data_IF_890165167756
#
_entry.id   IF_890165167756
#
_cell.length_a   1.000
_cell.length_b   1.000
_cell.length_c   1.000
_cell.angle_alpha   90.00
_cell.angle_beta   90.00
_cell.angle_gamma   90.00
#
_symmetry.space_group_name_H-M   'P 1'
#
loop_
_entity.id
_entity.type
_entity.pdbx_description
1 polymer ?
#
# COMPACT_ATOMS: atom_id res chain seq x y z
N UNK A 1 1.08 11.69 -20.66
CA UNK A 1 0.44 11.49 -19.59
C UNK A 1 0.18 9.89 -18.46
N UNK A 2 0.51 9.62 -17.68
CA UNK A 2 -0.23 8.00 -17.03
C UNK A 2 -1.47 8.42 -17.22
N UNK A 3 -2.32 7.84 -17.68
CA UNK A 3 -4.09 7.69 -17.14
C UNK A 3 -4.23 7.06 -15.59
N UNK A 4 -4.93 7.90 -14.99
CA UNK A 4 -5.18 7.51 -13.96
C UNK A 4 -5.92 6.39 -13.99
N UNK A 5 -6.08 4.67 -13.57
CA UNK A 5 -7.44 4.03 -13.80
C UNK A 5 -8.06 3.86 -12.06
N UNK A 6 -8.93 5.45 -11.63
CA UNK A 6 -9.22 5.16 -10.38
C UNK A 6 -10.55 4.21 -10.75
N UNK A 7 -11.04 4.29 -9.38
CA UNK A 7 -12.39 3.91 -9.92
C UNK A 7 -13.05 2.71 -8.48
N UNK A 8 -14.09 3.12 -8.39
CA UNK A 8 -15.13 1.80 -7.27
C UNK A 8 -15.08 0.18 -7.37
N UNK A 9 -14.70 -0.13 -6.41
CA UNK A 9 -14.43 -1.26 -6.43
C UNK A 9 -15.78 -2.51 -5.56
N UNK A 10 -16.48 -3.29 -6.44
CA UNK A 10 -17.75 -3.54 -6.05
C UNK A 10 -17.48 -5.23 -5.34
N UNK A 11 -17.28 -5.53 -3.89
CA UNK A 11 -16.47 -7.37 -4.06
C UNK A 11 -18.12 -8.05 -4.33
N UNK A 12 -17.53 -9.11 -4.67
CA UNK A 12 -18.46 -9.93 -4.49
C UNK A 12 -18.81 -11.29 -3.10
N UNK A 13 -17.69 -10.80 -2.48
CA UNK A 13 -17.91 -11.26 -1.20
C UNK A 13 -18.21 -10.27 0.11
N UNK A 14 -19.16 -9.30 -0.11
CA UNK A 14 -18.76 -8.43 0.73
C UNK A 14 -18.90 -7.87 2.62
N UNK A 15 -18.80 -9.52 3.07
CA UNK A 15 -19.16 -9.32 4.68
C UNK A 15 -17.50 -10.06 4.82
N UNK A 16 -16.73 -10.14 4.03
CA UNK A 16 -14.89 -10.59 3.86
C UNK A 16 -14.16 -8.38 4.61
N UNK A 17 -15.28 -7.65 3.50
CA UNK A 17 -14.60 -6.26 4.02
C UNK A 17 -14.97 -5.19 5.09
N UNK A 18 -13.81 -4.74 5.92
CA UNK A 18 -14.29 -4.34 6.75
C UNK A 18 -14.07 -2.69 6.96
N UNK A 19 -15.35 -2.30 6.64
CA UNK A 19 -15.47 -0.89 6.63
C UNK A 19 -17.02 -0.30 5.33
N UNK A 20 -17.25 1.05 4.89
CA UNK A 20 -18.27 0.80 4.10
C UNK A 20 -17.94 0.06 2.44
N UNK A 21 -18.76 -1.06 2.22
CA UNK A 21 -18.53 -1.90 1.31
C UNK A 21 -18.84 -0.78 -0.45
N UNK A 22 -19.58 0.55 0.36
CA UNK A 22 -19.63 1.23 -1.27
C UNK A 22 -18.85 2.18 -1.54
N UNK A 23 -18.08 1.95 -0.50
CA UNK A 23 -16.36 3.17 -0.72
C UNK A 23 -15.24 2.81 -1.25
N UNK A 24 -15.21 1.62 -1.50
CA UNK A 24 -14.03 0.82 -1.92
C UNK A 24 -13.48 1.65 -3.18
N UNK A 25 -12.37 1.96 -2.67
CA UNK A 25 -11.47 3.27 -3.87
C UNK A 25 -10.58 2.74 -4.66
N UNK A 26 -9.85 2.15 -5.82
CA UNK A 26 -8.58 1.39 -6.40
C UNK A 26 -8.62 3.00 -7.18
N UNK A 27 -6.70 3.21 -7.13
CA UNK A 27 -6.02 3.81 -7.52
C UNK A 27 -5.60 4.05 -8.45
N UNK A 28 -4.96 2.47 -8.90
CA UNK A 28 -4.06 1.72 -9.65
C UNK A 28 -4.92 0.29 -10.21
N UNK A 29 -4.38 -0.27 -11.19
CA UNK A 29 -4.67 -1.37 -11.43
C UNK A 29 -4.53 -2.39 -10.49
N UNK A 30 -3.02 -1.82 -10.65
CA UNK A 30 -2.34 -3.36 -9.16
C UNK A 30 -2.82 -3.19 -8.27
N UNK A 31 -3.84 -1.93 -7.49
CA UNK A 31 -4.69 -1.82 -6.21
C UNK A 31 -5.86 -3.29 -6.41
N UNK A 32 -6.46 -2.84 -8.30
CA UNK A 32 -7.78 -3.40 -8.06
C UNK A 32 -7.50 -4.89 -7.84
N UNK A 33 -6.34 -5.41 -8.50
CA UNK A 33 -6.17 -6.37 -8.75
C UNK A 33 -5.60 -7.09 -7.29
N UNK A 34 -5.60 -6.37 -6.43
CA UNK A 34 -5.11 -6.99 -5.14
C UNK A 34 -6.44 -6.83 -4.30
N UNK A 35 -7.46 -6.05 -4.60
CA UNK A 35 -8.50 -6.28 -3.89
C UNK A 35 -9.54 -7.32 -4.16
N UNK A 36 -9.37 -7.87 -5.76
CA UNK A 36 -9.94 -8.90 -5.99
C UNK A 36 -9.57 -10.62 -5.66
N UNK A 37 -8.36 -10.32 -5.48
CA UNK A 37 -7.30 -11.48 -4.65
C UNK A 37 -8.26 -11.27 -3.37
N UNK A 38 -8.19 -10.58 -2.54
CA UNK A 38 -8.45 -10.63 -1.11
C UNK A 38 -10.50 -10.70 -0.82
N UNK A 39 -10.83 -10.43 -1.82
CA UNK A 39 -12.28 -11.24 -2.15
C UNK A 39 -12.63 -11.70 -2.39
N UNK A 40 -11.91 -12.54 -3.27
CA UNK A 40 -11.97 -13.92 -4.00
C UNK A 40 -11.24 -15.03 -3.37
N UNK A 41 -10.17 -14.94 -2.43
CA UNK A 41 -9.06 -15.63 -1.87
C UNK A 41 -10.02 -15.88 -0.91
N UNK A 42 -10.09 -17.72 -0.23
CA UNK A 42 -10.79 -18.29 0.43
C UNK A 42 -9.80 -18.29 1.62
N UNK A 43 -8.31 -17.99 1.40
CA UNK A 43 -7.34 -18.26 2.73
C UNK A 43 -7.10 -16.81 3.07
N UNK A 44 -8.05 -15.63 2.61
CA UNK A 44 -8.13 -14.51 3.25
C UNK A 44 -9.50 -14.32 4.32
N UNK A 45 -9.67 -13.91 5.37
CA UNK A 45 -10.90 -14.02 6.15
C UNK A 45 -11.81 -12.81 6.51
N UNK A 46 -10.33 -11.56 6.55
CA UNK A 46 -11.32 -9.89 6.38
C UNK A 46 -10.08 -9.55 5.67
N UNK A 47 -10.49 -8.19 4.97
CA UNK A 47 -9.73 -7.31 4.52
C UNK A 47 -10.28 -5.41 4.63
N UNK A 48 -9.43 -4.74 4.60
CA UNK A 48 -10.01 -2.86 4.57
C UNK A 48 -9.04 -2.46 3.64
N UNK A 49 -9.44 -1.17 3.18
CA UNK A 49 -8.48 -0.48 2.33
C UNK A 49 -8.20 0.94 2.69
N UNK A 50 -7.49 1.47 2.92
CA UNK A 50 -7.06 2.71 3.94
C UNK A 50 -7.76 2.92 4.80
N UNK A 51 -8.48 2.23 5.72
CA UNK A 51 -9.15 2.37 7.04
C UNK A 51 -7.93 2.76 8.26
N UNK A 52 -6.52 2.54 8.21
CA UNK A 52 -6.02 1.76 9.13
C UNK A 52 -4.78 3.41 8.83
N UNK A 53 -5.04 4.11 9.78
CA UNK A 53 -3.84 5.49 9.91
C UNK A 53 -2.32 4.99 10.55
N UNK A 54 -1.25 5.44 9.59
CA UNK A 54 -0.20 5.41 10.47
C UNK A 54 0.25 6.80 10.65
N UNK A 55 1.15 7.08 12.43
CA UNK A 55 1.79 8.54 12.04
C UNK A 55 3.20 8.17 11.51
N UNK A 56 3.60 9.20 11.21
CA UNK A 56 4.77 8.82 10.56
C UNK A 56 5.54 10.42 10.44
N UNK A 57 6.97 10.38 10.71
CA UNK A 57 7.66 11.88 10.48
C UNK A 57 8.61 11.67 9.21
N UNK A 58 7.80 12.40 8.70
CA UNK A 58 8.92 13.55 7.08
C UNK A 58 10.00 13.98 7.25
N UNK A 59 11.03 13.26 7.46
CA UNK A 59 12.27 13.93 7.23
C UNK A 59 12.65 15.57 6.31
N UNK A 60 11.98 15.69 5.04
CA UNK A 60 11.89 16.55 4.15
C UNK A 60 11.27 17.80 4.86
N UNK A 61 9.67 18.06 5.23
CA UNK A 61 9.55 18.89 5.88
C UNK A 61 9.17 19.01 7.74
N UNK A 62 10.25 17.93 7.77
CA UNK A 62 10.52 17.62 9.88
C UNK A 62 8.90 18.00 10.43
N UNK A 63 7.79 17.20 9.56
CA UNK A 63 6.48 17.35 10.33
C UNK A 63 6.44 15.99 10.69
N UNK A 64 5.18 15.96 11.48
CA UNK A 64 4.44 14.62 11.16
C UNK A 64 3.25 14.59 10.90
N UNK A 65 3.11 13.52 9.70
CA UNK A 65 1.78 13.11 9.01
C UNK A 65 1.22 11.84 9.23
N UNK A 66 -0.05 12.09 8.96
CA UNK A 66 -0.73 10.31 8.73
C UNK A 66 -0.46 9.51 7.31
N UNK A 67 -0.29 8.69 7.64
CA UNK A 67 0.13 7.73 6.12
C UNK A 67 -1.28 6.50 6.53
N UNK A 68 -1.78 6.55 5.20
CA UNK A 68 -3.17 5.42 5.18
C UNK A 68 -2.50 3.95 4.06
N UNK A 69 -2.04 3.07 4.77
CA UNK A 69 -1.56 1.93 3.90
C UNK A 69 -2.75 1.28 3.27
N UNK A 70 -2.33 1.05 2.02
CA UNK A 70 -3.07 1.07 1.32
C UNK A 70 -4.36 -0.79 1.86
N UNK A 71 -3.94 -1.23 2.21
CA UNK A 71 -4.50 -3.12 2.81
C UNK A 71 -4.55 -3.06 4.20
N UNK A 72 -5.22 -3.72 5.02
CA UNK A 72 -4.87 -4.28 5.98
C UNK A 72 -5.54 -6.16 5.80
N UNK A 73 -4.84 -7.15 5.97
CA UNK A 73 -5.33 -8.22 5.25
C UNK A 73 -5.13 -9.20 6.52
N UNK A 74 -6.37 -9.58 7.00
CA UNK A 74 -6.29 -11.19 7.92
C UNK A 74 -6.62 -12.55 7.44
N UNK A 75 -5.82 -13.51 7.90
CA UNK A 75 -6.30 -14.87 7.19
C UNK A 75 -6.46 -15.98 7.79
N UNK A 76 -7.18 -16.46 7.39
CA UNK A 76 -7.86 -17.65 7.96
C UNK A 76 -6.93 -18.00 9.19
N UNK A 77 -5.32 -17.82 9.02
CA UNK A 77 -4.82 -18.47 10.43
C UNK A 77 -4.48 -17.66 11.20
N UNK A 78 -4.86 -16.65 11.35
CA UNK A 78 -5.16 -15.17 12.40
C UNK A 78 -4.00 -14.34 11.93
N UNK A 79 -3.17 -14.61 11.14
CA UNK A 79 -2.22 -13.67 10.42
C UNK A 79 -2.57 -12.63 10.15
N UNK A 80 -1.98 -11.02 10.37
CA UNK A 80 -2.19 -9.94 9.81
C UNK A 80 -1.02 -9.18 9.12
N UNK A 81 -1.51 -8.73 8.11
CA UNK A 81 -0.86 -8.06 7.46
C UNK A 81 -1.20 -6.79 7.05
N UNK A 82 -0.16 -5.58 7.15
CA UNK A 82 -0.48 -4.14 6.48
C UNK A 82 0.06 -4.65 5.18
N UNK A 83 -0.14 -3.81 4.01
CA UNK A 83 0.05 -4.02 2.76
C UNK A 83 0.38 -2.54 1.59
N UNK A 84 1.08 -2.66 1.48
CA UNK A 84 1.32 -1.38 0.46
C UNK A 84 1.44 -1.63 -0.87
N UNK A 85 0.88 -1.31 -1.94
CA UNK A 85 1.01 -1.52 -3.30
C UNK A 85 1.75 -0.88 -4.19
N UNK A 86 2.63 -1.09 -4.22
CA UNK A 86 3.65 -0.02 -5.18
C UNK A 86 3.95 -1.19 -6.69
N UNK A 87 4.45 -0.29 -7.77
CA UNK A 87 5.39 0.05 -9.17
C UNK A 87 6.70 -0.70 -8.47
N UNK A 88 7.42 -1.64 -8.64
CA UNK A 88 8.48 -2.20 -8.26
C UNK A 88 9.49 -1.13 -8.85
N UNK A 89 9.80 0.05 -9.74
CA UNK A 89 10.17 1.05 -9.83
C UNK A 89 10.38 1.95 -9.03
N UNK A 90 9.17 2.33 -8.35
CA UNK A 90 9.01 3.06 -6.93
C UNK A 90 9.88 2.47 -5.69
N UNK A 91 10.05 1.44 -6.03
CA UNK A 91 10.74 0.73 -4.20
C UNK A 91 12.12 0.79 -4.01
N UNK A 92 12.60 0.55 -5.65
CA UNK A 92 14.05 1.10 -5.32
C UNK A 92 14.68 2.19 -5.67
N UNK A 93 15.71 2.24 -4.52
CA UNK A 93 16.63 3.73 -4.56
C UNK A 93 16.82 4.15 -6.24
N UNK A 94 16.45 5.71 -6.85
CA UNK A 94 16.81 6.22 -7.90
C UNK A 94 18.13 6.48 -8.60
N UNK A 95 18.53 5.78 -8.91
CA UNK A 95 19.76 6.10 -9.92
C UNK A 95 20.08 7.43 -10.53
N UNK A 96 21.47 8.24 -10.16
CA UNK A 96 21.58 9.60 -9.97
C UNK A 96 21.83 9.03 -11.79
N UNK A 97 21.05 10.55 -12.58
CA UNK A 97 21.75 10.70 -13.55
C UNK A 97 22.98 11.66 -13.74
N UNK A 98 23.23 11.27 -15.08
CA UNK A 98 24.19 12.24 -15.27
C UNK A 98 24.30 13.81 -15.09
N UNK A 99 23.00 14.25 -15.69
CA UNK A 99 22.68 15.73 -14.76
C UNK A 99 21.61 15.35 -13.78
N UNK A 100 21.50 16.30 -12.99
CA UNK A 100 20.72 16.23 -12.03
C UNK A 100 19.66 16.55 -12.68
N UNK A 101 18.28 16.50 -12.96
CA UNK A 101 17.11 16.80 -13.36
C UNK A 101 16.06 17.25 -12.39
N UNK A 102 14.67 17.71 -12.33
CA UNK A 102 13.56 17.68 -11.77
C UNK A 102 13.15 16.57 -11.19
N UNK A 103 13.12 15.45 -12.53
CA UNK A 103 12.44 14.24 -12.37
C UNK A 103 13.21 13.30 -11.01
N UNK A 104 14.60 13.53 -11.74
CA UNK A 104 15.64 13.08 -10.63
C UNK A 104 15.17 13.31 -9.01
N UNK A 105 15.07 14.76 -8.70
CA UNK A 105 14.79 15.32 -7.28
C UNK A 105 13.46 15.03 -6.78
N UNK A 106 12.47 14.88 -7.64
CA UNK A 106 11.36 14.19 -7.17
C UNK A 106 11.21 13.27 -6.77
N UNK A 107 11.65 11.87 -7.42
CA UNK A 107 11.76 10.76 -7.35
C UNK A 107 12.73 10.70 -6.10
N UNK A 108 13.39 10.89 -5.90
CA UNK A 108 14.60 10.73 -4.22
C UNK A 108 13.48 11.59 -3.62
N UNK A 109 12.80 12.29 -3.92
CA UNK A 109 12.33 12.92 -2.19
C UNK A 109 11.19 12.29 -1.96
N UNK A 110 10.37 11.37 -3.38
CA UNK A 110 9.16 10.64 -2.68
C UNK A 110 9.87 9.26 -2.01
N UNK A 111 11.33 8.86 -2.77
CA UNK A 111 11.03 7.72 -2.22
C UNK A 111 11.70 7.98 -0.91
N UNK A 112 12.54 8.77 -0.41
CA UNK A 112 13.16 9.33 1.37
C UNK A 112 11.44 9.45 2.09
N UNK A 113 10.58 9.94 1.23
CA UNK A 113 9.56 9.99 2.20
C UNK A 113 8.73 9.07 2.43
N UNK A 114 8.69 7.84 1.20
CA UNK A 114 7.82 6.24 1.30
C UNK A 114 8.95 5.34 2.31
N UNK A 115 10.12 5.61 2.35
CA UNK A 115 11.25 4.74 3.37
C UNK A 115 10.81 5.38 4.85
N UNK A 116 10.18 6.90 5.29
CA UNK A 116 9.82 6.97 6.47
C UNK A 116 8.49 6.24 6.65
N UNK A 117 7.64 6.45 5.43
CA UNK A 117 6.49 5.33 5.73
C UNK A 117 6.55 4.43 6.42
N UNK A 118 7.26 3.41 5.53
CA UNK A 118 6.97 2.07 5.37
C UNK A 118 7.94 2.01 7.15
N UNK A 119 9.18 2.57 7.49
CA UNK A 119 9.64 2.41 8.54
C UNK A 119 8.53 2.26 9.95
N UNK A 120 7.80 3.67 9.71
CA UNK A 120 6.94 3.77 10.48
C UNK A 120 5.64 2.37 10.67
N UNK A 121 5.34 2.03 9.50
CA UNK A 121 4.50 1.05 9.29
C UNK A 121 4.60 0.24 9.84
N UNK A 122 6.38 -0.36 9.81
CA UNK A 122 6.96 -1.78 10.34
C UNK A 122 6.88 -1.34 11.72
N UNK A 123 7.34 -0.58 12.14
CA UNK A 123 7.49 -0.79 13.83
C UNK A 123 5.61 -0.12 14.11
N UNK A 124 4.83 0.17 14.08
CA UNK A 124 3.53 -0.32 13.83
C UNK A 124 2.98 -1.58 14.13
N UNK A 125 3.42 -2.35 12.96
CA UNK A 125 3.07 -3.78 12.94
C UNK A 125 3.49 -4.88 13.91
N UNK A 126 5.13 -4.35 13.89
CA UNK A 126 5.66 -5.30 14.92
C UNK A 126 5.25 -5.11 16.56
N UNK A 127 4.15 -3.90 16.81
CA UNK A 127 3.83 -3.10 18.24
C UNK A 127 2.56 -3.90 17.84
N UNK A 128 2.29 -4.45 17.15
CA UNK A 128 0.18 -4.56 16.74
C UNK A 128 0.37 -6.01 16.74
N UNK A 129 1.45 -7.24 16.67
CA UNK A 129 1.91 -8.58 16.15
C UNK A 129 1.01 -8.34 14.27
N UNK A 130 1.64 -7.76 13.63
CA UNK A 130 1.59 -7.56 12.42
C UNK A 130 2.77 -7.86 11.53
N UNK A 131 2.74 -7.80 9.95
CA UNK A 131 3.40 -7.59 9.02
C UNK A 131 3.26 -6.97 8.06
N UNK A 132 4.47 -6.24 8.01
CA UNK A 132 4.33 -4.86 6.79
C UNK A 132 5.09 -5.84 5.56
N UNK A 133 4.16 -5.77 4.59
CA UNK A 133 4.88 -6.05 2.84
C UNK A 133 4.42 -5.08 1.98
N UNK A 134 5.35 -4.43 1.27
CA UNK A 134 5.03 -4.14 -0.10
C UNK A 134 5.40 -4.72 -0.73
N UNK A 135 4.45 -5.01 -1.94
CA UNK A 135 3.88 -5.78 -2.90
C UNK A 135 3.90 -4.82 -3.52
N UNK A 136 4.58 -5.76 -5.34
CA UNK A 136 4.77 -5.67 -6.57
C UNK A 136 3.87 -5.85 -7.89
N UNK A 137 4.12 -5.39 -8.57
CA UNK A 137 3.65 -6.07 -9.87
C UNK A 137 4.29 -7.46 -10.14
N UNK A 138 5.61 -7.35 -10.04
CA UNK A 138 6.55 -8.83 -9.46
C UNK A 138 6.19 -9.67 -8.48
N UNK A 139 5.06 -9.35 -8.05
CA UNK A 139 4.59 -10.47 -6.32
C UNK A 139 3.63 -10.71 -7.08
N UNK A 140 2.04 -9.61 -7.80
CA UNK A 140 1.09 -9.71 -8.19
C UNK A 140 1.09 -11.07 -8.66
N UNK A 141 1.76 -11.65 -10.01
CA UNK A 141 2.10 -12.56 -10.66
C UNK A 141 1.44 -14.13 -9.78
N UNK A 142 1.49 -14.16 -8.24
CA UNK A 142 1.41 -15.06 -7.50
C UNK A 142 -0.20 -15.33 -7.03
N UNK A 143 -0.49 -14.27 -6.74
CA UNK A 143 -2.25 -14.00 -6.81
C UNK A 143 -3.65 -13.97 -7.83
#
# INVERSE_FOLDING_TARGET
MAKSYRGLFRPNNPKKYVGNTKQIVYRSLLERRFMRYCDLNEDILYWASEELPVRYYNPLDKKYHRYFPDFVVKTVNNDKYMIEIKPSRQVAKPKPPKKKTKSYLRESFEYIKNQAKWQAAKSYCDDNGMQFKVITEKDLGKY
#
